data_IF_597954971618
#
_entry.id   IF_597954971618
#
_cell.length_a   1.000
_cell.length_b   1.000
_cell.length_c   1.000
_cell.angle_alpha   90.00
_cell.angle_beta   90.00
_cell.angle_gamma   90.00
#
_symmetry.space_group_name_H-M   'P 1'
#
loop_
_entity.id
_entity.type
_entity.pdbx_description
1 polymer ?
#
# COMPACT_ATOMS: atom_id res chain seq x y z
N UNK A 1 -30.36 18.13 -17.49
CA UNK A 1 -28.97 18.34 -16.71
C UNK A 1 -29.42 17.70 -15.35
N UNK A 2 -29.98 16.88 -14.58
CA UNK A 2 -30.42 16.30 -13.80
C UNK A 2 -30.00 14.61 -13.54
N UNK A 3 -29.16 14.38 -14.47
CA UNK A 3 -29.12 12.61 -13.94
C UNK A 3 -27.57 12.60 -14.07
N UNK A 4 -26.92 13.63 -13.43
CA UNK A 4 -25.54 12.97 -12.85
C UNK A 4 -24.47 12.37 -14.10
N UNK A 5 -24.50 12.69 -15.12
CA UNK A 5 -23.83 12.33 -16.03
C UNK A 5 -22.64 13.50 -16.31
N UNK A 6 -21.81 12.30 -15.46
CA UNK A 6 -20.42 13.06 -14.97
C UNK A 6 -19.43 13.37 -16.54
N UNK A 7 -19.87 12.55 -17.37
CA UNK A 7 -19.33 12.37 -18.50
C UNK A 7 -19.40 13.49 -19.84
N UNK A 8 -19.94 14.36 -19.48
CA UNK A 8 -20.18 15.05 -20.23
C UNK A 8 -19.75 16.07 -19.92
N UNK A 9 -18.85 17.23 -20.84
CA UNK A 9 -18.26 17.95 -21.41
C UNK A 9 -18.78 18.83 -21.76
N UNK A 10 -19.01 20.30 -20.82
CA UNK A 10 -19.28 21.46 -21.60
C UNK A 10 -18.43 22.17 -22.44
N UNK A 11 -19.16 22.68 -23.50
CA UNK A 11 -18.29 23.52 -24.63
C UNK A 11 -17.81 24.81 -24.22
N UNK A 12 -17.07 24.98 -24.13
CA UNK A 12 -16.69 26.63 -23.88
C UNK A 12 -16.65 27.43 -25.23
N UNK A 13 -17.79 27.82 -25.22
CA UNK A 13 -18.06 29.25 -26.25
C UNK A 13 -17.46 30.49 -26.28
N UNK A 14 -17.55 31.24 -25.08
CA UNK A 14 -16.78 32.67 -24.77
C UNK A 14 -15.29 32.55 -23.94
N UNK A 15 -14.83 33.21 -23.48
CA UNK A 15 -13.81 33.63 -22.94
C UNK A 15 -14.11 34.90 -21.60
N UNK A 16 -15.40 34.56 -21.18
CA UNK A 16 -16.15 35.64 -20.67
C UNK A 16 -16.09 34.73 -19.03
N UNK A 17 -16.48 35.11 -18.08
CA UNK A 17 -16.97 34.23 -16.60
C UNK A 17 -17.97 33.56 -16.93
N UNK A 18 -18.69 33.27 -17.83
CA UNK A 18 -19.41 31.96 -18.37
C UNK A 18 -18.58 30.94 -18.94
N UNK A 19 -17.51 31.24 -19.92
CA UNK A 19 -16.94 30.62 -20.34
C UNK A 19 -15.84 29.94 -18.91
N UNK A 20 -15.03 31.14 -17.95
CA UNK A 20 -14.24 30.67 -17.01
C UNK A 20 -15.17 29.63 -15.98
N UNK A 21 -16.06 29.74 -16.05
CA UNK A 21 -17.28 28.92 -15.30
C UNK A 21 -17.40 27.13 -15.72
N UNK A 22 -17.77 27.53 -16.93
CA UNK A 22 -17.76 26.31 -17.96
C UNK A 22 -16.27 25.60 -17.83
N UNK A 23 -15.16 26.14 -17.57
CA UNK A 23 -14.05 25.33 -17.73
C UNK A 23 -13.43 24.98 -16.10
N UNK A 24 -13.99 26.07 -15.26
CA UNK A 24 -13.97 25.14 -14.05
C UNK A 24 -14.72 23.63 -14.07
N UNK A 25 -16.38 23.75 -14.28
CA UNK A 25 -16.94 22.55 -14.46
C UNK A 25 -16.32 21.50 -15.07
N UNK A 26 -15.72 21.87 -15.83
CA UNK A 26 -14.84 20.87 -16.76
C UNK A 26 -13.99 19.85 -16.44
N UNK A 27 -13.23 20.63 -15.41
CA UNK A 27 -11.78 20.58 -14.49
C UNK A 27 -12.28 19.94 -13.95
N UNK A 28 -13.36 20.13 -13.14
CA UNK A 28 -14.43 19.09 -11.76
C UNK A 28 -14.58 18.54 -12.15
N UNK A 29 -15.73 18.24 -13.12
CA UNK A 29 -15.41 16.78 -13.89
C UNK A 29 -14.49 16.09 -14.08
N UNK A 30 -13.21 16.16 -14.67
CA UNK A 30 -12.11 15.38 -15.03
C UNK A 30 -11.84 15.18 -13.22
N UNK A 31 -11.51 15.98 -12.41
CA UNK A 31 -11.20 15.78 -11.01
C UNK A 31 -11.82 14.51 -10.45
N UNK A 32 -13.36 14.26 -10.38
CA UNK A 32 -14.37 13.58 -9.95
C UNK A 32 -14.31 12.28 -10.68
N UNK A 33 -14.44 12.12 -12.23
CA UNK A 33 -13.92 11.10 -13.00
C UNK A 33 -12.74 10.32 -12.54
N UNK A 34 -11.82 11.36 -12.55
CA UNK A 34 -10.62 10.57 -12.20
C UNK A 34 -10.20 9.73 -10.50
N UNK A 35 -10.97 10.68 -9.35
CA UNK A 35 -10.76 9.76 -8.21
C UNK A 35 -11.72 8.58 -8.29
N UNK A 36 -12.63 8.53 -9.43
CA UNK A 36 -13.47 7.06 -9.08
C UNK A 36 -12.95 6.24 -9.96
N UNK A 37 -12.06 6.26 -11.04
CA UNK A 37 -11.56 5.76 -11.62
C UNK A 37 -10.52 5.23 -10.66
N UNK A 38 -9.75 5.57 -9.95
CA UNK A 38 -8.74 5.94 -8.79
C UNK A 38 -9.13 4.55 -7.59
N UNK A 39 -10.71 4.83 -6.79
CA UNK A 39 -11.03 4.52 -6.29
C UNK A 39 -11.79 2.79 -6.34
N UNK A 40 -11.82 2.68 -8.04
CA UNK A 40 -12.61 1.43 -9.07
C UNK A 40 -11.02 0.41 -8.82
N UNK A 41 -9.97 1.44 -9.13
CA UNK A 41 -8.98 0.20 -9.18
C UNK A 41 -8.37 0.05 -7.81
N UNK A 42 -8.28 0.58 -6.66
CA UNK A 42 -7.97 0.21 -6.08
C UNK A 42 -8.59 -0.80 -5.02
N UNK A 43 -9.99 -1.00 -5.36
CA UNK A 43 -11.05 -1.61 -4.99
C UNK A 43 -10.63 -2.88 -6.00
N UNK A 44 -10.34 -2.82 -7.36
CA UNK A 44 -10.41 -4.09 -8.05
C UNK A 44 -8.62 -4.44 -7.44
N UNK A 45 -7.55 -3.95 -7.27
CA UNK A 45 -6.39 -4.42 -6.93
C UNK A 45 -6.57 -5.04 -5.83
N UNK A 46 -6.82 -4.18 -4.19
CA UNK A 46 -7.01 -5.38 -3.07
C UNK A 46 -8.07 -6.45 -3.06
N UNK A 47 -8.93 -6.71 -4.09
CA UNK A 47 -9.71 -7.66 -4.25
C UNK A 47 -8.85 -8.91 -4.86
N UNK A 48 -8.05 -8.40 -5.92
CA UNK A 48 -7.20 -9.44 -6.34
C UNK A 48 -5.64 -10.09 -5.51
N UNK A 49 -5.11 -9.08 -4.82
CA UNK A 49 -4.56 -9.23 -3.89
C UNK A 49 -4.96 -9.93 -3.03
N UNK A 50 -6.24 -9.95 -2.53
CA UNK A 50 -7.01 -11.15 -1.17
C UNK A 50 -6.91 -12.18 -2.06
N UNK A 51 -7.75 -12.31 -3.28
CA UNK A 51 -8.31 -13.52 -3.87
C UNK A 51 -7.42 -14.52 -4.13
N UNK A 52 -5.67 -14.42 -4.04
CA UNK A 52 -4.45 -15.30 -4.67
C UNK A 52 -4.19 -16.29 -3.37
N UNK A 53 -3.91 -15.33 -2.10
CA UNK A 53 -3.88 -16.18 -0.74
C UNK A 53 -5.25 -16.93 -0.30
N UNK A 54 -6.21 -17.00 -0.76
CA UNK A 54 -7.45 -17.16 0.17
C UNK A 54 -7.53 -18.25 -1.02
N UNK A 55 -7.25 -18.83 -2.01
CA UNK A 55 -7.30 -19.40 -3.29
C UNK A 55 -6.18 -20.62 -3.03
N UNK A 56 -5.33 -19.95 -2.31
CA UNK A 56 -3.94 -21.05 -2.09
C UNK A 56 -4.32 -21.81 -0.88
N UNK A 57 -4.91 -20.96 0.35
CA UNK A 57 -5.23 -21.72 1.52
C UNK A 57 -6.25 -22.93 1.37
N UNK A 58 -7.28 -22.48 0.03
CA UNK A 58 -8.42 -23.42 -0.12
C UNK A 58 -7.64 -24.76 -0.70
N UNK A 59 -6.68 -25.04 -1.76
CA UNK A 59 -6.52 -25.69 -2.48
C UNK A 59 -4.99 -26.29 -1.35
N UNK A 60 -4.58 -26.37 -0.19
CA UNK A 60 -3.96 -26.79 0.40
C UNK A 60 -4.68 -27.43 1.72
N UNK A 61 -5.98 -26.78 1.63
CA UNK A 61 -6.92 -27.36 3.12
C UNK A 61 -7.46 -28.35 2.63
N UNK A 62 -8.27 -28.14 0.70
CA UNK A 62 -8.24 -28.90 0.04
C UNK A 62 -7.91 -30.76 0.22
N UNK A 63 -6.49 -30.27 -0.32
CA UNK A 63 -5.10 -31.10 -0.30
C UNK A 63 -5.05 -32.40 1.41
N UNK A 64 -5.43 -31.12 1.97
CA UNK A 64 -5.35 -31.92 3.10
C UNK A 64 -6.45 -33.18 3.58
N UNK A 65 -7.73 -32.54 3.85
CA UNK A 65 -8.69 -33.38 3.42
C UNK A 65 -8.96 -34.94 2.57
N UNK A 66 -8.26 -34.46 1.01
CA UNK A 66 -7.92 -35.48 0.13
C UNK A 66 -6.85 -36.57 0.19
N UNK A 67 -6.44 -36.89 1.97
CA UNK A 67 -5.75 -37.62 2.40
C UNK A 67 -4.18 -37.40 2.33
N UNK A 68 -3.41 -36.09 2.30
CA UNK A 68 -2.27 -35.39 2.27
C UNK A 68 -2.13 -35.00 3.86
N UNK A 69 -3.27 -35.05 5.08
CA UNK A 69 -3.22 -35.26 6.48
C UNK A 69 -2.63 -36.53 6.67
N UNK A 70 -2.35 -37.55 6.04
CA UNK A 70 -2.25 -38.92 6.64
C UNK A 70 -0.88 -38.73 6.66
N UNK A 71 0.03 -38.10 6.02
CA UNK A 71 1.38 -38.10 6.20
C UNK A 71 1.68 -36.92 6.25
N UNK A 72 2.53 -37.49 7.66
CA UNK A 72 2.95 -36.15 8.84
C UNK A 72 3.80 -35.23 8.37
N UNK A 73 4.52 -35.33 7.28
CA UNK A 73 5.60 -34.57 7.07
C UNK A 73 5.06 -33.66 5.95
N UNK A 74 4.10 -33.92 5.08
CA UNK A 74 3.47 -33.41 4.01
C UNK A 74 2.03 -32.46 4.97
N UNK A 75 1.69 -33.02 5.73
CA UNK A 75 0.58 -31.95 6.82
C UNK A 75 1.17 -30.98 7.25
N UNK A 76 2.55 -30.68 7.75
CA UNK A 76 3.11 -29.60 8.32
C UNK A 76 3.77 -29.13 7.71
N UNK A 77 4.02 -29.26 6.39
CA UNK A 77 4.46 -28.51 5.22
C UNK A 77 3.40 -27.58 4.92
N UNK A 78 2.02 -27.87 4.29
CA UNK A 78 0.97 -27.84 4.28
C UNK A 78 0.76 -26.77 5.07
N UNK A 79 -0.05 -26.94 6.62
CA UNK A 79 0.24 -26.13 8.14
C UNK A 79 1.06 -25.16 7.68
N UNK A 80 2.07 -24.81 7.62
CA UNK A 80 3.09 -24.02 7.33
C UNK A 80 3.02 -22.90 6.63
N UNK A 81 2.23 -23.57 5.23
CA UNK A 81 2.41 -23.01 4.18
C UNK A 81 0.73 -22.18 3.99
N UNK A 82 -0.24 -22.78 4.78
CA UNK A 82 -1.41 -22.23 5.24
C UNK A 82 -1.55 -20.71 6.18
N UNK A 83 -0.45 -20.90 7.39
CA UNK A 83 0.20 -20.17 8.03
C UNK A 83 0.44 -18.84 7.76
N UNK A 84 1.64 -19.13 6.12
CA UNK A 84 1.80 -18.03 6.01
C UNK A 84 1.33 -17.34 4.45
N UNK A 85 0.38 -17.79 4.48
CA UNK A 85 -0.64 -17.35 3.78
C UNK A 85 -1.66 -16.43 4.60
N UNK A 86 -1.82 -16.27 5.63
CA UNK A 86 -2.56 -16.16 6.24
C UNK A 86 -2.05 -15.14 7.52
N UNK A 87 -0.91 -14.92 7.35
CA UNK A 87 0.26 -13.77 7.60
C UNK A 87 0.38 -12.52 6.40
N UNK A 88 0.60 -12.81 5.06
CA UNK A 88 -0.10 -12.14 3.83
C UNK A 88 -1.21 -11.61 3.76
N UNK A 89 -1.94 -12.16 4.74
CA UNK A 89 -3.47 -12.02 4.46
C UNK A 89 -3.41 -10.38 5.11
N UNK A 90 -3.00 -10.88 6.59
CA UNK A 90 -2.95 -9.83 7.38
C UNK A 90 -1.81 -8.66 6.66
N UNK A 91 -0.80 -8.81 6.45
CA UNK A 91 -0.33 -7.93 6.06
C UNK A 91 -1.04 -6.56 5.07
N UNK A 92 -1.74 -7.46 4.02
CA UNK A 92 -2.25 -6.84 2.83
C UNK A 92 -3.43 -5.99 3.60
N UNK A 93 -4.62 -6.28 4.69
CA UNK A 93 -5.29 -5.68 5.12
C UNK A 93 -4.22 -4.64 5.88
N UNK A 94 -3.78 -4.64 6.99
CA UNK A 94 -2.55 -3.83 7.00
C UNK A 94 -2.24 -2.49 6.97
N UNK A 95 -2.50 -3.17 5.48
CA UNK A 95 -1.66 -1.92 4.26
C UNK A 95 -2.72 -1.07 3.80
N UNK A 96 -3.98 -1.66 3.54
CA UNK A 96 -5.17 -1.13 3.59
C UNK A 96 -5.53 -0.27 4.14
N UNK A 97 -5.91 -0.93 5.67
CA UNK A 97 -6.10 0.26 6.96
C UNK A 97 -4.99 1.43 6.40
N UNK A 98 -3.88 1.37 6.49
CA UNK A 98 -3.05 2.36 6.90
C UNK A 98 -3.09 4.24 5.55
N UNK A 99 -3.67 3.00 4.53
CA UNK A 99 -4.18 3.52 3.47
C UNK A 99 -5.39 4.80 3.55
N UNK A 100 -6.24 4.17 3.84
CA UNK A 100 -7.19 4.63 4.46
C UNK A 100 -7.09 6.02 5.52
N UNK A 101 -5.99 5.61 6.25
CA UNK A 101 -5.66 6.44 7.52
C UNK A 101 -5.04 7.70 6.79
N UNK A 102 -4.12 7.67 5.73
CA UNK A 102 -3.33 8.71 5.20
C UNK A 102 -4.47 9.84 4.24
N UNK A 103 -5.78 9.22 3.74
CA UNK A 103 -6.16 10.07 3.52
C UNK A 103 -7.50 10.78 3.91
N UNK A 104 -7.59 10.12 5.31
CA UNK A 104 -8.49 10.94 6.50
C UNK A 104 -7.51 12.06 7.28
N UNK A 105 -6.41 11.83 7.04
CA UNK A 105 -5.95 12.33 8.61
C UNK A 105 -5.77 14.12 7.50
N UNK A 106 -6.76 14.93 8.62
CA UNK A 106 -6.62 16.74 8.29
C UNK A 106 -5.57 16.74 9.47
N UNK A 107 -4.72 17.19 8.75
CA UNK A 107 -3.45 17.65 9.42
C UNK A 107 -2.16 16.80 9.86
N UNK A 108 -1.02 17.02 8.39
CA UNK A 108 0.19 16.77 8.79
C UNK A 108 0.58 17.28 9.88
N UNK A 109 1.44 16.34 10.84
CA UNK A 109 1.99 16.77 11.68
C UNK A 109 3.44 16.94 11.46
N UNK A 110 3.85 18.42 11.28
CA UNK A 110 5.02 18.93 10.37
C UNK A 110 5.75 18.59 11.86
N UNK A 111 7.02 18.65 12.07
CA UNK A 111 7.67 18.56 13.29
C UNK A 111 9.31 18.64 12.44
N UNK A 112 10.40 19.22 13.27
CA UNK A 112 11.86 19.13 13.31
C UNK A 112 12.63 17.88 13.55
N UNK A 113 13.35 17.25 13.10
CA UNK A 113 14.08 16.12 13.26
C UNK A 113 15.14 16.07 12.48
N UNK A 114 15.90 14.88 13.00
CA UNK A 114 17.03 14.20 12.10
C UNK A 114 16.84 13.10 11.87
N UNK A 115 17.53 13.46 9.96
CA UNK A 115 17.60 12.38 8.69
C UNK A 115 17.95 11.30 9.52
N UNK A 116 19.05 11.30 10.21
CA UNK A 116 20.34 10.44 10.62
C UNK A 116 19.43 9.31 12.00
N UNK A 117 18.57 9.60 12.73
CA UNK A 117 17.94 9.27 13.95
C UNK A 117 16.74 7.89 13.14
N UNK A 118 16.59 8.59 11.73
CA UNK A 118 15.63 7.66 11.28
C UNK A 118 15.94 6.62 10.77
N UNK A 119 17.13 6.60 10.12
CA UNK A 119 17.98 5.51 9.05
C UNK A 119 18.73 4.50 10.33
N UNK A 120 18.96 5.24 11.82
CA UNK A 120 19.41 4.16 12.52
C UNK A 120 18.28 3.40 12.94
N UNK A 121 16.78 3.79 13.55
CA UNK A 121 15.66 2.81 13.77
C UNK A 121 15.40 1.96 12.60
N UNK A 122 15.51 2.18 11.68
CA UNK A 122 15.09 1.32 10.66
C UNK A 122 16.27 0.45 10.77
N UNK A 123 17.57 0.51 10.27
CA UNK A 123 18.51 -0.39 10.03
C UNK A 123 18.42 -1.01 11.56
N UNK A 124 17.93 -0.94 12.74
CA UNK A 124 18.21 -1.63 13.66
C UNK A 124 16.80 -2.58 13.93
N UNK A 125 15.32 -2.22 13.19
CA UNK A 125 14.26 -3.24 12.68
C UNK A 125 14.38 -4.05 11.90
N UNK A 126 15.39 -3.55 10.77
CA UNK A 126 15.43 -4.65 9.64
C UNK A 126 16.43 -5.62 9.73
N UNK A 127 17.54 -5.34 10.57
CA UNK A 127 18.44 -6.25 10.75
C UNK A 127 18.61 -7.66 11.19
N UNK A 128 17.34 -8.06 12.06
CA UNK A 128 16.78 -9.55 12.39
C UNK A 128 16.33 -9.81 10.71
N UNK A 129 15.76 -9.35 10.38
CA UNK A 129 15.30 -9.78 8.91
C UNK A 129 16.51 -9.70 7.69
N UNK A 130 17.27 -8.73 7.55
CA UNK A 130 18.84 -9.01 6.62
C UNK A 130 19.32 -9.94 7.06
N UNK A 131 19.87 -10.82 8.21
CA UNK A 131 20.19 -12.05 8.95
C UNK A 131 19.73 -13.16 8.34
N UNK A 132 18.82 -13.00 8.11
CA UNK A 132 17.64 -14.35 8.07
C UNK A 132 18.24 -14.08 6.51
N UNK A 133 17.84 -13.39 5.77
CA UNK A 133 18.08 -13.15 3.99
C UNK A 133 19.72 -12.83 3.72
N UNK A 134 20.84 -12.60 4.85
CA UNK A 134 21.98 -13.26 4.07
C UNK A 134 22.17 -11.61 3.60
N UNK A 135 21.54 -10.85 3.57
CA UNK A 135 21.49 -9.28 2.59
C UNK A 135 22.32 -8.18 3.95
N UNK A 136 24.02 -7.75 3.71
CA UNK A 136 24.20 -6.54 3.78
C UNK A 136 23.65 -5.26 4.06
N UNK A 137 23.27 -4.64 4.88
CA UNK A 137 22.79 -3.34 5.45
C UNK A 137 24.02 -2.39 4.79
N UNK A 138 24.15 -1.18 4.35
CA UNK A 138 25.50 -0.05 4.40
C UNK A 138 24.60 1.04 4.51
N UNK A 139 25.05 1.61 5.50
CA UNK A 139 24.35 3.10 5.31
C UNK A 139 25.18 4.22 5.79
N UNK A 140 25.75 5.14 4.57
CA UNK A 140 26.49 6.20 4.75
C UNK A 140 25.47 7.40 4.69
N UNK A 141 25.22 8.24 5.70
CA UNK A 141 24.58 9.53 5.81
C UNK A 141 25.63 10.59 6.94
N UNK A 142 25.20 11.64 7.35
CA UNK A 142 25.41 12.58 8.22
C UNK A 142 24.24 13.10 8.64
N UNK A 143 24.10 13.83 10.31
CA UNK A 143 23.13 14.00 11.21
C UNK A 143 22.42 15.61 9.36
N UNK A 144 21.72 15.39 9.50
CA UNK A 144 20.50 16.63 8.58
C UNK A 144 19.02 16.96 9.58
N UNK A 145 18.74 17.85 9.91
CA UNK A 145 17.36 18.44 10.12
C UNK A 145 17.01 18.63 9.16
N UNK A 146 15.96 17.97 9.05
CA UNK A 146 14.80 18.39 7.81
C UNK A 146 13.22 18.56 9.01
N UNK A 147 12.68 19.72 8.25
CA UNK A 147 11.25 19.88 8.83
C UNK A 147 10.31 18.73 7.91
N UNK A 148 9.51 18.22 8.53
CA UNK A 148 8.10 17.58 8.15
C UNK A 148 7.54 16.25 9.10
N UNK A 149 6.97 15.53 8.26
CA UNK A 149 6.36 13.83 9.05
C UNK A 149 7.27 13.38 9.25
N UNK A 150 7.52 13.14 10.16
CA UNK A 150 8.77 12.04 10.54
C UNK A 150 8.36 10.78 10.66
N UNK A 151 7.15 10.34 11.49
CA UNK A 151 6.31 9.03 10.42
C UNK A 151 6.29 8.69 9.21
N UNK A 152 5.62 9.61 8.12
CA UNK A 152 5.51 9.41 6.88
C UNK A 152 6.93 8.92 6.53
N UNK A 153 7.92 9.64 6.69
CA UNK A 153 9.24 9.52 5.88
C UNK A 153 9.59 8.40 6.64
N UNK A 154 9.61 7.83 7.79
CA UNK A 154 10.33 6.88 8.35
C UNK A 154 9.49 5.21 7.49
N UNK A 155 8.20 5.80 7.47
CA UNK A 155 7.31 4.79 7.11
C UNK A 155 7.82 4.25 5.18
N UNK A 156 8.08 5.55 4.38
CA UNK A 156 8.71 5.48 3.67
C UNK A 156 9.72 4.70 3.15
N UNK A 157 10.79 5.21 3.95
CA UNK A 157 12.19 5.02 3.76
C UNK A 157 11.98 3.41 4.25
N UNK A 158 11.47 2.76 5.34
CA UNK A 158 11.15 1.29 5.71
C UNK A 158 10.73 0.55 4.75
N UNK A 159 9.71 0.75 4.34
CA UNK A 159 8.83 0.11 2.87
C UNK A 159 10.00 -0.12 2.07
N UNK A 160 10.80 0.90 1.71
CA UNK A 160 11.86 0.82 0.54
C UNK A 160 12.99 0.16 0.76
N UNK A 161 13.66 0.19 2.05
CA UNK A 161 14.20 -1.02 2.81
C UNK A 161 14.34 -2.21 3.04
N UNK A 162 12.81 -2.37 3.41
CA UNK A 162 12.43 -3.26 3.70
C UNK A 162 12.01 -4.56 2.14
N UNK A 163 11.75 -4.15 1.26
CA UNK A 163 11.61 -4.56 -0.13
C UNK A 163 12.69 -5.09 -0.69
N UNK A 164 14.14 -3.83 -0.71
CA UNK A 164 15.32 -4.06 -0.93
C UNK A 164 15.91 -5.53 -0.05
N UNK A 165 15.67 -5.70 1.15
CA UNK A 165 15.84 -6.50 1.56
C UNK A 165 14.98 -7.76 1.05
N UNK A 166 13.68 -7.96 0.61
CA UNK A 166 12.71 -8.93 0.49
C UNK A 166 13.55 -9.22 -0.64
N UNK A 167 13.73 -8.61 -2.28
CA UNK A 167 13.91 -8.89 -3.19
C UNK A 167 15.73 -8.76 -3.89
N UNK A 168 16.18 -8.31 -2.59
CA UNK A 168 17.67 -8.72 -3.63
C UNK A 168 18.51 -9.93 -3.88
#
# INVERSE_FOLDING_TARGET
>A
MAEGDINQRVEVKSNDELGRLCSAFNKMNEKINLMDRERRQFVADASHELKSPLTSIKVLVQSLIGGAIDNKEIALEFLNDIDMEVDRLTDIVSNLLELTKLEGSYGIKVEIFDVDSIFKEIIKKLTPISKIKKVAIRYEGSSILMEGNKENILRAIYNIVENAIKYS
#
